data_IF_019487437429
#
_entry.id   IF_019487437429
#
_cell.length_a   1.000
_cell.length_b   1.000
_cell.length_c   1.000
_cell.angle_alpha   90.00
_cell.angle_beta   90.00
_cell.angle_gamma   90.00
#
_symmetry.space_group_name_H-M   'P 1'
#
loop_
_entity.id
_entity.type
_entity.pdbx_description
1 polymer ?
#
# COMPACT_ATOMS: atom_id res chain seq x y z
N UNK A 1 -59.25 50.22 17.30
CA UNK A 1 -59.96 48.98 17.86
C UNK A 1 -59.41 48.00 17.63
N UNK A 2 -58.26 47.22 17.81
CA UNK A 2 -57.87 46.92 19.36
C UNK A 2 -58.87 45.20 19.75
N UNK A 3 -57.97 44.82 19.65
CA UNK A 3 -58.94 43.93 20.65
C UNK A 3 -57.04 43.24 21.47
N UNK A 4 -57.39 43.96 22.62
CA UNK A 4 -57.85 43.28 24.27
C UNK A 4 -56.75 42.03 24.82
N UNK A 5 -55.78 42.68 25.33
CA UNK A 5 -55.12 42.38 27.13
C UNK A 5 -54.55 41.27 27.39
N UNK A 6 -53.67 40.96 27.66
CA UNK A 6 -52.75 40.22 28.28
C UNK A 6 -53.79 40.10 30.63
N UNK A 7 -53.40 39.52 30.56
CA UNK A 7 -52.28 38.98 31.79
C UNK A 7 -51.92 37.53 32.51
N UNK A 8 -50.98 37.94 33.19
CA UNK A 8 -50.05 36.68 34.02
C UNK A 8 -48.95 36.00 33.48
N UNK A 9 -47.83 36.85 33.89
CA UNK A 9 -46.28 35.88 33.64
C UNK A 9 -44.80 36.78 34.16
N UNK A 10 -45.04 37.70 34.85
CA UNK A 10 -43.71 37.77 35.91
C UNK A 10 -42.90 37.81 35.22
N UNK A 11 -42.39 39.08 34.56
CA UNK A 11 -40.43 39.40 34.85
C UNK A 11 -39.97 39.59 36.39
N UNK A 12 -38.58 39.64 36.84
CA UNK A 12 -37.55 40.27 36.30
C UNK A 12 -36.38 39.34 37.01
N UNK A 13 -35.28 40.02 36.65
CA UNK A 13 -33.88 41.09 37.19
C UNK A 13 -33.03 39.75 38.12
N UNK A 14 -31.82 40.15 38.73
CA UNK A 14 -30.64 41.20 38.42
C UNK A 14 -29.62 40.41 38.22
N UNK A 15 -28.41 40.81 37.33
CA UNK A 15 -27.15 41.57 37.88
C UNK A 15 -26.66 40.83 39.20
N UNK A 16 -25.20 41.07 39.69
CA UNK A 16 -24.52 41.25 40.58
C UNK A 16 -22.79 41.13 40.06
N UNK A 17 -22.05 42.20 40.15
CA UNK A 17 -20.79 41.97 39.53
C UNK A 17 -19.91 41.79 40.78
N UNK A 18 -18.36 41.08 40.24
CA UNK A 18 -17.60 41.86 40.83
C UNK A 18 -16.06 41.02 39.94
N UNK A 19 -15.33 41.76 39.77
CA UNK A 19 -13.65 41.63 38.84
C UNK A 19 -12.97 41.71 40.65
N UNK A 20 -12.09 40.68 40.84
CA UNK A 20 -11.19 41.11 41.36
C UNK A 20 -10.41 39.54 41.81
N UNK A 21 -9.16 38.73 41.28
CA UNK A 21 -7.60 39.56 40.98
C UNK A 21 -6.97 38.70 42.11
N UNK A 22 -6.03 38.28 41.51
CA UNK A 22 -4.42 38.13 41.99
C UNK A 22 -4.62 35.81 41.70
N UNK A 23 -3.42 36.02 41.37
CA UNK A 23 -2.41 34.51 41.19
C UNK A 23 -1.91 34.48 42.84
N UNK A 24 -2.22 33.30 43.72
CA UNK A 24 -1.36 32.37 44.31
C UNK A 24 -1.16 30.96 44.10
N UNK A 25 -0.71 30.78 43.35
CA UNK A 25 1.22 30.10 43.45
C UNK A 25 1.27 29.02 44.52
N UNK A 26 1.58 27.81 43.81
CA UNK A 26 2.18 26.53 44.48
C UNK A 26 1.53 25.65 45.53
N UNK A 27 1.27 24.27 45.27
CA UNK A 27 2.07 23.41 46.18
C UNK A 27 0.53 22.73 46.81
N UNK A 28 -0.48 21.67 45.89
CA UNK A 28 -0.98 20.34 46.53
C UNK A 28 -0.90 19.73 45.44
N UNK A 29 0.13 19.14 44.33
CA UNK A 29 -0.29 18.09 43.07
C UNK A 29 0.00 16.53 44.42
N UNK A 30 0.75 16.75 45.08
CA UNK A 30 1.21 14.77 45.68
C UNK A 30 0.41 14.78 46.69
N UNK A 31 -1.22 15.50 47.25
CA UNK A 31 -2.11 14.26 48.20
C UNK A 31 -2.86 13.65 46.98
N UNK A 32 -3.22 14.30 45.56
CA UNK A 32 -4.21 13.52 44.86
C UNK A 32 -3.73 12.07 44.68
N UNK A 33 -2.61 12.01 44.18
CA UNK A 33 -1.97 10.98 43.67
C UNK A 33 -1.82 9.62 44.80
N UNK A 34 -1.79 9.71 45.93
CA UNK A 34 -1.38 8.95 47.17
C UNK A 34 -2.53 8.28 47.91
N UNK A 35 -3.95 9.07 47.18
CA UNK A 35 -5.24 7.78 47.24
C UNK A 35 -5.68 7.16 45.89
N UNK A 36 -4.83 7.45 45.06
CA UNK A 36 -4.94 6.31 43.82
C UNK A 36 -4.00 5.41 43.96
N UNK A 37 -2.98 5.39 44.49
CA UNK A 37 -1.71 4.51 44.35
C UNK A 37 -2.72 3.10 45.57
N UNK A 38 -3.27 3.35 47.00
CA UNK A 38 -3.99 2.43 47.69
C UNK A 38 -4.76 1.41 46.86
N UNK A 39 -5.62 2.05 46.08
CA UNK A 39 -6.56 1.11 45.02
C UNK A 39 -6.38 0.07 44.22
N UNK A 40 -4.88 0.08 43.84
CA UNK A 40 -4.63 -0.83 42.91
C UNK A 40 -3.63 -2.08 43.61
N UNK A 41 -3.55 -2.17 45.42
CA UNK A 41 -2.76 -3.43 45.31
C UNK A 41 -3.83 -4.23 46.16
N UNK A 42 -4.01 -4.76 44.74
CA UNK A 42 -4.43 -6.64 45.00
C UNK A 42 -3.09 -7.29 44.37
N UNK A 43 -2.97 -8.53 44.92
CA UNK A 43 -1.36 -9.26 44.64
C UNK A 43 -1.75 -9.96 43.90
N UNK A 44 -0.78 -10.24 42.86
CA UNK A 44 -1.30 -11.14 41.61
C UNK A 44 -1.05 -10.44 40.31
N UNK A 45 0.15 -9.78 40.02
CA UNK A 45 0.80 -9.65 38.91
C UNK A 45 2.22 -9.77 38.74
N UNK A 46 3.06 -10.88 38.35
CA UNK A 46 4.49 -10.71 38.15
C UNK A 46 4.36 -9.59 37.54
N UNK A 47 5.70 -8.75 37.85
CA UNK A 47 5.99 -7.60 36.72
C UNK A 47 6.31 -8.13 35.47
N UNK A 48 5.57 -7.38 34.66
CA UNK A 48 6.11 -7.56 33.19
C UNK A 48 7.14 -6.61 32.95
N UNK A 49 8.40 -7.89 32.75
CA UNK A 49 9.31 -7.10 32.69
C UNK A 49 9.30 -6.67 30.89
N UNK A 50 8.69 -5.11 31.16
CA UNK A 50 8.94 -4.42 29.19
C UNK A 50 10.36 -4.78 29.04
N UNK A 51 10.83 -5.97 28.51
CA UNK A 51 11.95 -5.96 27.60
C UNK A 51 12.35 -4.79 27.23
N UNK A 52 12.91 -3.71 27.03
CA UNK A 52 13.92 -2.46 27.09
C UNK A 52 14.07 -3.34 25.74
N UNK A 53 13.68 -2.06 24.57
CA UNK A 53 14.18 -2.44 23.18
C UNK A 53 15.69 -2.60 22.75
N UNK A 54 15.98 -3.61 22.73
CA UNK A 54 17.47 -3.77 22.13
C UNK A 54 17.85 -2.33 21.59
N UNK A 55 19.10 -1.57 21.97
CA UNK A 55 19.23 -0.60 20.86
C UNK A 55 19.07 -0.99 19.25
N UNK A 56 18.64 -0.81 18.47
CA UNK A 56 18.72 -0.91 16.96
C UNK A 56 19.88 -1.03 16.43
N UNK A 57 20.59 -1.72 16.12
CA UNK A 57 22.13 -2.04 15.58
C UNK A 57 22.02 -0.85 14.61
N UNK A 58 23.17 -0.09 14.56
CA UNK A 58 23.34 1.02 14.19
C UNK A 58 23.68 0.17 12.32
N UNK A 59 23.13 1.24 11.34
CA UNK A 59 23.55 0.23 9.92
C UNK A 59 24.74 0.16 9.66
N UNK A 60 25.43 0.58 9.82
CA UNK A 60 27.13 -0.23 9.89
C UNK A 60 27.36 -1.64 10.27
N UNK A 61 26.60 -1.35 11.57
CA UNK A 61 26.74 -2.63 11.91
C UNK A 61 26.21 -4.01 11.62
N UNK A 62 24.49 -3.28 10.76
CA UNK A 62 23.71 -4.34 9.91
C UNK A 62 24.64 -4.56 8.78
N UNK A 63 24.94 -3.71 8.19
CA UNK A 63 25.80 -3.99 7.37
C UNK A 63 26.73 -5.01 7.24
N UNK A 64 27.80 -4.88 8.19
CA UNK A 64 29.21 -5.51 8.48
C UNK A 64 28.28 -7.12 9.08
N UNK A 65 27.17 -7.46 9.62
CA UNK A 65 26.83 -8.58 9.93
C UNK A 65 26.22 -9.43 8.74
N UNK A 66 25.64 -7.93 7.68
CA UNK A 66 25.25 -8.99 6.45
C UNK A 66 26.31 -9.62 5.77
N UNK A 67 27.79 -8.87 5.81
CA UNK A 67 28.82 -9.02 4.69
C UNK A 67 29.72 -10.53 5.81
N UNK A 68 29.57 -10.79 7.00
CA UNK A 68 30.02 -11.64 7.70
C UNK A 68 29.32 -13.07 7.16
N UNK A 69 28.22 -12.91 7.20
CA UNK A 69 27.29 -13.68 7.26
C UNK A 69 27.43 -14.42 6.00
N UNK A 70 27.58 -13.19 4.53
CA UNK A 70 27.42 -13.65 3.10
C UNK A 70 29.33 -14.61 2.97
N UNK A 71 30.52 -14.78 4.04
CA UNK A 71 31.36 -15.36 3.33
C UNK A 71 30.83 -16.86 3.84
N UNK A 72 30.09 -17.14 4.87
CA UNK A 72 30.34 -18.38 5.37
C UNK A 72 28.92 -19.16 4.71
N UNK A 73 28.07 -18.27 3.92
CA UNK A 73 26.77 -18.66 3.15
C UNK A 73 27.32 -19.34 1.73
N UNK A 74 26.54 -20.83 1.30
CA UNK A 74 26.41 -21.75 -0.01
C UNK A 74 26.02 -20.73 -0.78
N UNK A 75 26.26 -21.46 -2.39
CA UNK A 75 25.44 -20.87 -3.02
C UNK A 75 23.91 -20.65 -2.86
N UNK A 76 23.41 -22.14 -2.59
CA UNK A 76 22.09 -22.55 -2.35
C UNK A 76 21.39 -21.89 -1.10
N UNK A 77 22.20 -21.41 -0.20
CA UNK A 77 21.67 -20.83 1.16
C UNK A 77 21.53 -19.33 0.87
N UNK A 78 22.15 -18.78 -0.33
CA UNK A 78 22.26 -17.23 -0.59
C UNK A 78 20.79 -17.44 -1.63
N UNK A 79 20.46 -18.39 -2.16
CA UNK A 79 19.70 -18.29 -3.32
C UNK A 79 18.08 -18.17 -2.40
N UNK A 80 17.84 -19.92 -1.13
CA UNK A 80 17.17 -20.00 -0.53
C UNK A 80 16.72 -18.64 0.30
N UNK A 81 17.56 -17.75 0.96
CA UNK A 81 17.43 -16.48 1.51
C UNK A 81 17.03 -15.45 0.70
N UNK A 82 17.32 -15.64 -0.41
CA UNK A 82 16.96 -14.00 -1.64
C UNK A 82 15.58 -14.57 -1.65
N UNK A 83 14.82 -15.84 -1.88
CA UNK A 83 13.59 -16.01 -2.46
C UNK A 83 12.59 -15.94 -1.03
N UNK A 84 13.43 -16.52 -0.05
CA UNK A 84 12.39 -16.32 1.46
C UNK A 84 12.48 -14.91 1.49
N UNK A 85 12.96 -13.62 1.38
CA UNK A 85 13.25 -12.33 1.48
C UNK A 85 12.24 -11.53 0.48
N UNK A 86 12.07 -12.42 -0.54
CA UNK A 86 11.34 -12.01 -1.64
C UNK A 86 9.51 -12.36 -1.47
N UNK A 87 9.38 -13.91 -1.12
CA UNK A 87 8.32 -14.15 -0.71
C UNK A 87 7.51 -13.58 0.67
N UNK A 88 8.48 -13.38 1.69
CA UNK A 88 7.93 -12.18 2.70
C UNK A 88 7.13 -10.82 2.47
N UNK A 89 7.62 -10.16 1.19
CA UNK A 89 7.02 -9.28 0.69
C UNK A 89 5.51 -9.11 -0.41
N UNK A 90 5.36 -10.61 -0.51
CA UNK A 90 4.78 -10.77 -1.44
C UNK A 90 2.95 -11.14 -0.90
N UNK A 91 2.14 -10.14 -1.23
CA UNK A 91 0.76 -10.60 -1.23
C UNK A 91 0.10 -11.71 -1.97
N UNK A 92 -0.64 -12.51 -1.20
CA UNK A 92 -1.08 -13.86 -2.18
C UNK A 92 -1.96 -13.75 -3.76
N UNK A 93 -2.53 -12.27 -4.04
CA UNK A 93 -3.20 -11.99 -5.46
C UNK A 93 -1.78 -12.06 -6.27
N UNK A 94 -0.52 -11.46 -5.59
CA UNK A 94 0.96 -11.81 -6.75
C UNK A 94 1.59 -13.01 -6.89
N UNK A 95 1.27 -13.55 -5.83
CA UNK A 95 1.57 -15.30 -5.74
C UNK A 95 0.88 -15.82 -7.04
N UNK A 96 -0.19 -15.73 -7.01
CA UNK A 96 -1.27 -15.84 -8.42
C UNK A 96 -1.15 -15.45 -9.39
N UNK A 97 0.09 -14.11 -9.29
CA UNK A 97 0.46 -14.07 -11.07
C UNK A 97 1.07 -14.28 -11.43
N UNK A 98 2.53 -14.98 -10.39
CA UNK A 98 3.29 -15.37 -10.93
C UNK A 98 3.11 -16.97 -11.12
N UNK A 99 1.92 -17.27 -10.59
CA UNK A 99 1.65 -18.78 -10.86
C UNK A 99 0.97 -18.99 -12.29
N UNK A 100 0.24 -18.24 -12.92
CA UNK A 100 -0.42 -18.02 -13.53
C UNK A 100 0.38 -17.51 -14.81
N UNK A 101 1.72 -17.19 -14.78
CA UNK A 101 2.59 -16.78 -15.61
C UNK A 101 3.87 -17.78 -15.92
N UNK A 102 4.18 -18.90 -14.86
CA UNK A 102 5.02 -19.82 -14.82
C UNK A 102 5.15 -20.29 -15.37
N UNK A 103 4.23 -20.88 -16.41
CA UNK A 103 4.31 -21.54 -17.78
C UNK A 103 4.94 -21.28 -18.86
N UNK A 104 5.17 -19.61 -18.64
CA UNK A 104 5.83 -19.20 -19.79
C UNK A 104 4.94 -18.35 -20.86
N UNK A 105 3.58 -18.16 -20.74
CA UNK A 105 2.64 -17.76 -20.80
C UNK A 105 2.83 -16.18 -20.98
N UNK A 106 2.34 -15.35 -22.04
CA UNK A 106 2.94 -13.60 -21.57
C UNK A 106 1.21 -12.77 -21.83
N UNK A 107 1.06 -12.15 -20.79
CA UNK A 107 -0.11 -11.24 -21.04
C UNK A 107 0.11 -10.21 -21.30
N UNK A 108 -0.81 -9.38 -22.34
CA UNK A 108 -1.14 -8.07 -22.55
C UNK A 108 -1.04 -6.80 -21.30
N UNK A 109 -0.13 -5.46 -21.58
CA UNK A 109 0.05 -4.65 -21.20
C UNK A 109 -0.31 -3.72 -21.28
N UNK A 110 -0.83 -2.49 -20.82
CA UNK A 110 -1.31 -1.13 -21.35
C UNK A 110 -0.81 0.04 -20.56
N UNK A 111 -0.16 0.80 -21.01
CA UNK A 111 -0.09 1.90 -19.97
C UNK A 111 -0.54 3.45 -20.57
N UNK A 112 -1.17 3.91 -20.38
CA UNK A 112 -1.80 4.92 -20.56
C UNK A 112 -1.60 6.58 -20.15
N UNK A 113 -0.74 7.41 -20.92
CA UNK A 113 -0.26 8.90 -21.04
C UNK A 113 -1.28 9.89 -21.63
N UNK A 114 -0.94 11.13 -20.91
CA UNK A 114 -1.49 12.33 -21.71
C UNK A 114 -0.64 12.65 -22.44
N UNK A 115 -1.09 13.30 -23.34
CA UNK A 115 -0.30 13.83 -24.63
C UNK A 115 0.23 15.05 -24.28
N UNK A 116 1.51 15.53 -24.47
CA UNK A 116 1.94 17.13 -24.56
C UNK A 116 1.61 18.02 -26.07
N UNK A 117 1.37 18.93 -26.17
CA UNK A 117 1.03 19.79 -27.00
C UNK A 117 2.06 19.73 -28.11
N UNK A 118 3.39 19.55 -27.95
CA UNK A 118 4.21 19.32 -28.83
C UNK A 118 4.19 17.52 -28.98
N UNK A 119 3.50 16.84 -28.69
CA UNK A 119 3.16 15.16 -29.50
C UNK A 119 3.91 14.38 -28.71
N UNK A 120 4.45 15.33 -27.37
CA UNK A 120 5.37 13.96 -26.59
C UNK A 120 4.20 13.45 -25.74
N UNK A 121 5.02 11.99 -25.24
CA UNK A 121 4.40 11.55 -23.85
C UNK A 121 4.28 12.23 -22.78
N UNK A 122 3.45 12.30 -22.22
CA UNK A 122 2.85 13.61 -21.06
C UNK A 122 2.97 12.42 -19.34
N UNK A 123 2.01 13.15 -18.64
CA UNK A 123 2.06 12.12 -17.09
C UNK A 123 1.54 10.69 -17.49
N UNK A 124 1.90 9.50 -16.94
CA UNK A 124 1.07 8.69 -16.87
C UNK A 124 -0.18 8.70 -16.05
N UNK A 125 -1.20 8.30 -16.51
CA UNK A 125 -2.84 7.92 -15.80
C UNK A 125 -2.85 6.88 -15.12
N UNK A 126 -2.48 5.64 -15.80
CA UNK A 126 -2.46 4.61 -15.48
C UNK A 126 -1.56 3.67 -16.24
N UNK A 127 -0.75 2.78 -15.03
CA UNK A 127 0.53 2.11 -15.80
C UNK A 127 0.24 0.92 -15.38
N UNK A 128 0.72 -0.23 -16.28
CA UNK A 128 0.87 -1.76 -16.08
C UNK A 128 -0.45 -2.31 -15.95
N UNK A 129 -1.56 -1.46 -16.89
CA UNK A 129 -3.17 -2.82 -16.74
C UNK A 129 -2.76 -3.80 -17.78
N UNK A 130 -3.20 -4.55 -17.44
CA UNK A 130 -3.34 -6.13 -17.88
C UNK A 130 -4.28 -7.13 -17.40
N UNK A 131 -4.68 -7.91 -18.32
CA UNK A 131 -5.65 -8.96 -18.37
C UNK A 131 -5.11 -10.01 -17.00
N UNK A 132 -4.15 -9.76 -17.00
CA UNK A 132 -3.13 -11.47 -15.71
C UNK A 132 -4.71 -11.25 -14.60
N UNK A 133 -4.81 -10.08 -14.30
CA UNK A 133 -6.09 -10.10 -13.11
C UNK A 133 -7.18 -10.76 -13.18
N UNK A 134 -7.46 -11.29 -14.07
CA UNK A 134 -8.90 -12.28 -15.01
C UNK A 134 -8.11 -13.64 -14.84
N UNK A 135 -6.89 -13.48 -15.65
CA UNK A 135 -6.68 -14.87 -15.72
C UNK A 135 -6.38 -16.17 -14.59
N UNK A 136 -5.46 -15.06 -13.93
CA UNK A 136 -5.01 -15.39 -12.36
C UNK A 136 -6.00 -15.43 -11.51
N UNK A 137 -7.33 -15.01 -11.76
CA UNK A 137 -8.66 -15.58 -10.84
C UNK A 137 -8.65 -14.18 -9.71
N UNK A 138 -7.81 -13.17 -9.18
CA UNK A 138 -7.28 -12.38 -8.42
C UNK A 138 -8.19 -12.28 -7.26
N UNK A 139 -8.27 -12.14 -5.57
CA UNK A 139 -9.40 -11.70 -5.33
C UNK A 139 -10.16 -10.30 -5.27
N UNK A 140 -8.72 -8.88 -5.88
CA UNK A 140 -8.86 -7.65 -6.42
C UNK A 140 -8.82 -7.57 -7.54
N UNK A 141 -9.46 -7.77 -8.47
CA UNK A 141 -8.37 -7.72 -9.86
C UNK A 141 -8.78 -6.34 -10.35
N UNK A 142 -9.34 -5.08 -9.82
CA UNK A 142 -9.33 -3.56 -9.95
C UNK A 142 -7.48 -3.33 -9.18
N UNK A 143 -6.55 -4.34 -8.36
CA UNK A 143 -5.49 -3.83 -8.25
C UNK A 143 -4.64 -4.35 -9.22
N UNK A 144 -4.96 -5.45 -10.13
CA UNK A 144 -4.09 -6.38 -10.79
C UNK A 144 -2.68 -5.15 -11.62
N UNK A 145 -3.32 -3.68 -11.64
CA UNK A 145 -2.10 -2.68 -12.01
C UNK A 145 -1.21 -2.28 -11.22
N UNK A 146 -1.44 -2.47 -9.74
CA UNK A 146 -0.67 -2.12 -8.39
C UNK A 146 0.20 -3.26 -8.47
N UNK A 147 0.01 -4.60 -8.09
CA UNK A 147 -0.13 -6.07 -8.10
C UNK A 147 1.33 -6.08 -8.78
N UNK A 148 1.20 -5.86 -10.72
CA UNK A 148 1.81 -6.06 -11.77
C UNK A 148 2.67 -5.08 -11.70
N UNK A 149 2.64 -3.57 -11.33
CA UNK A 149 3.46 -2.51 -11.27
C UNK A 149 4.72 -3.20 -9.92
N UNK A 150 4.04 -3.84 -9.04
CA UNK A 150 4.92 -4.35 -7.47
C UNK A 150 6.19 -5.28 -8.04
N UNK A 151 5.63 -6.36 -8.65
CA UNK A 151 5.90 -7.37 -9.18
C UNK A 151 7.25 -6.97 -10.35
N UNK A 152 7.07 -6.22 -10.83
CA UNK A 152 8.28 -5.32 -11.69
C UNK A 152 9.01 -4.98 -10.94
N UNK A 153 8.52 -4.01 -10.09
CA UNK A 153 9.93 -3.43 -9.57
C UNK A 153 10.62 -4.34 -8.37
N UNK A 154 10.14 -5.43 -8.48
CA UNK A 154 11.24 -6.87 -7.46
C UNK A 154 11.44 -7.67 -8.59
N UNK A 155 11.77 -7.63 -10.11
CA UNK A 155 12.06 -7.96 -11.03
C UNK A 155 11.42 -9.65 -10.97
N UNK A 156 10.46 -9.91 -10.73
CA UNK A 156 9.37 -10.93 -10.88
C UNK A 156 9.05 -11.36 -12.23
N UNK A 157 8.58 -10.07 -12.91
CA UNK A 157 7.83 -9.44 -13.82
C UNK A 157 8.85 -8.84 -14.84
N UNK A 158 8.73 -9.15 -16.27
CA UNK A 158 9.60 -8.00 -16.86
C UNK A 158 8.20 -7.84 -18.04
N UNK A 159 8.82 -6.70 -18.71
CA UNK A 159 8.29 -5.62 -20.28
C UNK A 159 8.70 -6.50 -21.41
N UNK A 160 8.14 -7.11 -22.14
CA UNK A 160 8.30 -7.54 -23.70
C UNK A 160 7.46 -6.31 -24.83
N UNK A 161 8.05 -6.25 -26.05
CA UNK A 161 7.53 -5.62 -26.91
C UNK A 161 6.08 -6.28 -26.99
N UNK A 162 5.11 -5.23 -27.67
CA UNK A 162 3.85 -5.83 -28.19
C UNK A 162 4.18 -6.78 -29.24
N UNK A 163 2.88 -7.67 -28.90
CA UNK A 163 2.91 -8.88 -29.52
C UNK A 163 1.32 -8.60 -30.57
N UNK A 164 1.82 -8.75 -31.66
CA UNK A 164 0.67 -8.52 -33.00
C UNK A 164 -0.10 -10.12 -32.49
N UNK A 165 0.03 -10.97 -32.08
CA UNK A 165 -0.53 -11.97 -31.82
C UNK A 165 -1.64 -12.23 -30.77
N UNK A 166 -1.83 -11.39 -29.97
CA UNK A 166 -2.40 -10.81 -28.73
C UNK A 166 -3.15 -9.75 -29.07
N UNK A 167 -3.56 -9.51 -30.41
CA UNK A 167 -4.48 -8.36 -30.89
C UNK A 167 -5.79 -8.85 -29.91
N UNK A 168 -6.46 -9.74 -30.18
CA UNK A 168 -7.61 -10.40 -29.59
C UNK A 168 -7.92 -9.70 -27.76
N UNK A 169 -6.53 -9.81 -27.66
CA UNK A 169 -6.54 -9.97 -25.66
C UNK A 169 -6.05 -8.52 -25.26
N UNK A 170 -5.29 -7.85 -25.98
CA UNK A 170 -5.46 -5.94 -26.77
C UNK A 170 -6.57 -5.15 -26.52
N UNK A 171 -7.99 -5.98 -27.40
CA UNK A 171 -8.83 -5.49 -27.98
C UNK A 171 -9.81 -5.75 -26.15
N UNK A 172 -10.11 -6.86 -26.32
CA UNK A 172 -10.62 -7.27 -25.08
C UNK A 172 -10.33 -6.06 -23.27
N UNK A 173 -8.69 -6.14 -23.06
CA UNK A 173 -8.52 -5.09 -22.57
C UNK A 173 -8.88 -4.01 -22.95
N UNK A 174 -8.79 -3.12 -24.10
CA UNK A 174 -9.16 -1.94 -24.24
C UNK A 174 -10.62 -1.25 -23.71
N UNK A 175 -11.46 -2.96 -23.69
CA UNK A 175 -12.64 -2.47 -23.91
C UNK A 175 -12.96 -2.34 -22.45
N UNK A 176 -12.18 -2.66 -21.33
CA UNK A 176 -11.87 -2.31 -19.83
C UNK A 176 -13.00 -0.78 -19.44
N UNK A 177 -14.10 -0.91 -18.54
CA UNK A 177 -14.54 -0.04 -18.17
C UNK A 177 -13.64 1.33 -17.56
N UNK A 178 -12.38 0.76 -17.02
CA UNK A 178 -11.69 1.37 -15.89
C UNK A 178 -9.98 2.14 -17.35
N UNK A 179 -10.18 0.68 -18.25
CA UNK A 179 -9.34 1.44 -19.38
C UNK A 179 -9.66 2.77 -20.08
N UNK A 180 -11.26 2.56 -20.46
CA UNK A 180 -11.63 3.72 -21.32
C UNK A 180 -11.73 5.16 -20.49
N UNK A 181 -12.44 4.86 -19.21
CA UNK A 181 -11.90 5.97 -18.12
C UNK A 181 -10.71 6.34 -18.18
N UNK A 182 -9.48 6.04 -18.11
CA UNK A 182 -8.12 6.38 -18.02
C UNK A 182 -7.59 7.28 -19.23
N UNK A 183 -8.11 6.61 -20.40
CA UNK A 183 -8.03 7.05 -22.16
C UNK A 183 -8.96 8.01 -21.67
N UNK A 184 -10.70 8.61 -21.42
CA UNK A 184 -11.14 9.90 -21.30
C UNK A 184 -10.28 10.77 -20.47
N UNK A 185 -9.64 10.62 -19.27
CA UNK A 185 -9.20 11.26 -18.53
C UNK A 185 -8.13 11.83 -18.92
N UNK A 186 -7.36 11.30 -19.86
CA UNK A 186 -5.75 11.44 -20.48
C UNK A 186 -6.07 12.33 -21.93
N UNK A 187 -7.15 12.11 -22.24
CA UNK A 187 -7.51 13.07 -23.71
C UNK A 187 -7.81 14.69 -23.15
N UNK A 188 -7.29 15.14 -23.86
CA UNK A 188 -7.53 16.62 -23.54
C UNK A 188 -7.82 17.40 -24.88
N UNK A 189 -8.94 17.87 -24.94
CA UNK A 189 -9.58 18.27 -26.45
C UNK A 189 -9.06 17.59 -27.75
N UNK A 190 -8.33 18.32 -28.55
CA UNK A 190 -8.06 17.68 -29.74
C UNK A 190 -6.87 16.43 -29.70
N UNK A 191 -5.98 16.67 -28.14
CA UNK A 191 -5.39 15.73 -27.93
C UNK A 191 -5.58 14.32 -27.61
N UNK A 192 -5.48 13.57 -28.12
CA UNK A 192 -5.92 12.17 -27.82
C UNK A 192 -5.09 11.63 -26.97
N UNK A 193 -5.56 10.49 -26.30
CA UNK A 193 -4.04 9.72 -25.02
C UNK A 193 -3.03 8.85 -26.05
N UNK A 194 -2.03 9.05 -24.96
CA UNK A 194 -0.94 8.07 -25.82
C UNK A 194 -1.04 6.62 -24.98
N UNK A 195 -1.22 5.88 -25.87
CA UNK A 195 -1.75 4.69 -25.60
C UNK A 195 -0.37 3.31 -25.70
N UNK A 196 0.55 2.78 -24.56
CA UNK A 196 2.17 1.98 -25.09
C UNK A 196 1.58 0.41 -24.76
N UNK A 197 1.44 -0.05 -25.45
CA UNK A 197 0.90 -1.78 -25.60
C UNK A 197 2.22 -2.24 -25.54
N UNK A 198 2.43 -3.38 -24.86
CA UNK A 198 3.58 -4.12 -24.45
C UNK A 198 2.79 -5.49 -23.91
N UNK A 199 3.94 -6.75 -23.29
CA UNK A 199 3.46 -7.42 -23.05
C UNK A 199 4.21 -7.77 -21.35
N UNK A 200 3.44 -8.68 -20.61
CA UNK A 200 4.42 -9.00 -19.57
C UNK A 200 4.95 -10.11 -19.30
N UNK A 201 5.19 -10.66 -19.12
CA UNK A 201 5.62 -12.35 -18.31
C UNK A 201 6.78 -12.00 -17.52
N UNK A 202 6.82 -13.41 -16.74
CA UNK A 202 7.79 -14.21 -15.66
C UNK A 202 9.08 -14.12 -16.17
N UNK A 203 10.32 -13.19 -15.30
CA UNK A 203 11.51 -13.61 -15.53
C UNK A 203 11.91 -14.95 -15.18
N UNK A 204 13.48 -14.84 -15.71
CA UNK A 204 14.02 -16.33 -15.21
C UNK A 204 14.32 -15.79 -13.66
N UNK A 205 14.65 -15.12 -12.53
CA UNK A 205 14.30 -14.87 -11.58
C UNK A 205 12.83 -15.31 -10.91
N UNK A 206 11.82 -14.81 -11.54
CA UNK A 206 10.42 -15.12 -11.50
C UNK A 206 10.19 -16.67 -11.36
N UNK A 207 10.70 -17.39 -12.45
CA UNK A 207 10.41 -18.42 -12.67
C UNK A 207 11.63 -19.33 -11.56
N UNK A 208 12.31 -19.32 -11.77
CA UNK A 208 13.27 -19.89 -10.42
C UNK A 208 12.95 -19.72 -8.72
N UNK A 209 12.25 -18.60 -8.64
CA UNK A 209 11.27 -18.73 -6.97
C UNK A 209 10.69 -19.41 -7.31
N UNK A 210 9.46 -19.32 -8.13
CA UNK A 210 8.02 -20.62 -8.67
C UNK A 210 8.81 -21.92 -8.35
N UNK A 211 9.63 -22.62 -8.94
CA UNK A 211 10.26 -23.68 -9.24
C UNK A 211 10.50 -24.18 -7.90
N UNK A 212 11.53 -23.16 -7.19
CA UNK A 212 12.45 -23.66 -5.65
C UNK A 212 10.87 -23.52 -4.74
N UNK A 213 9.74 -22.69 -4.43
CA UNK A 213 8.91 -22.53 -3.70
C UNK A 213 7.73 -24.15 -4.16
N UNK A 214 7.53 -24.64 -4.87
CA UNK A 214 6.86 -25.12 -5.49
C UNK A 214 7.50 -27.19 -5.43
N UNK A 215 8.20 -26.96 -5.44
CA UNK A 215 9.73 -28.28 -5.49
C UNK A 215 9.43 -28.70 -6.56
N UNK A 216 9.04 -28.36 -7.91
CA UNK A 216 8.80 -28.83 -9.21
C UNK A 216 7.82 -29.72 -9.51
N UNK A 217 6.77 -29.63 -8.38
CA UNK A 217 5.91 -30.25 -8.65
C UNK A 217 4.12 -29.53 -9.04
N UNK A 218 4.47 -29.19 -9.89
CA UNK A 218 3.22 -28.92 -11.28
C UNK A 218 3.38 -29.35 -12.56
#
# INVERSE_FOLDING_TARGET
MASLLDPLGLLPRTVAAAKVGLKVAGWTEQQAMRMLGSRLAAPGNAPLELETPKPSRSLDQKMQSLLDRALDQSTDGSQSELYHRIIDQLVPDEARIISALSDGSSSPLVTIRTRTPAGGAGKVLLANASLVGRTANLALPHMTATYVSHLLSLGLLERGPEDTAMKQDYEILMAETYILKAIKAASRGPLPARIDKRTVRVTTLGRGLWEAATGGRL
#
